data_IF_769788375259
#
_entry.id   IF_769788375259
#
_cell.length_a   1.000
_cell.length_b   1.000
_cell.length_c   1.000
_cell.angle_alpha   90.00
_cell.angle_beta   90.00
_cell.angle_gamma   90.00
#
_symmetry.space_group_name_H-M   'P 1'
#
loop_
_entity.id
_entity.type
_entity.pdbx_description
1 polymer ?
#
# COMPACT_ATOMS: atom_id res chain seq x y z
N UNK A 1 -8.09 29.96 -3.15
CA UNK A 1 -7.46 29.02 -3.70
C UNK A 1 -6.94 29.77 -5.19
N UNK A 2 -5.22 29.14 -5.77
CA UNK A 2 -4.70 29.97 -6.11
C UNK A 2 -5.07 29.18 -7.63
N UNK A 3 -5.31 29.73 -8.75
CA UNK A 3 -6.00 29.70 -9.92
C UNK A 3 -4.73 28.45 -10.66
N UNK A 4 -5.59 26.97 -11.18
CA UNK A 4 -4.52 25.74 -12.05
C UNK A 4 -3.24 26.46 -12.35
N UNK A 5 -3.12 27.75 -12.98
CA UNK A 5 -2.40 28.29 -13.59
C UNK A 5 -0.70 28.50 -13.04
N UNK A 6 -1.14 28.99 -11.73
CA UNK A 6 0.04 29.01 -10.63
C UNK A 6 0.29 27.72 -10.22
N UNK A 7 -0.07 27.14 -10.31
CA UNK A 7 0.07 25.58 -8.84
C UNK A 7 0.89 24.82 -10.73
N UNK A 8 0.76 25.00 -11.80
CA UNK A 8 1.34 23.97 -13.12
C UNK A 8 2.52 24.57 -14.12
N UNK A 9 2.50 26.24 -13.82
CA UNK A 9 3.46 27.42 -14.21
C UNK A 9 4.23 27.85 -13.44
N UNK A 10 4.58 27.49 -12.21
CA UNK A 10 5.49 28.32 -11.21
C UNK A 10 6.24 27.32 -10.60
N UNK A 11 7.43 27.92 -10.01
CA UNK A 11 8.38 26.94 -9.23
C UNK A 11 7.85 26.71 -8.47
N UNK A 12 8.08 25.15 -7.89
CA UNK A 12 7.65 24.76 -6.71
C UNK A 12 8.43 24.47 -5.79
N UNK A 13 8.61 25.28 -4.76
CA UNK A 13 9.68 25.66 -3.69
C UNK A 13 10.98 25.91 -4.45
N UNK A 14 10.62 26.81 -5.78
CA UNK A 14 12.06 27.21 -6.21
C UNK A 14 12.60 26.18 -7.12
N UNK A 15 11.78 24.73 -7.61
CA UNK A 15 12.39 24.07 -8.70
C UNK A 15 12.48 24.79 -9.72
N UNK A 16 13.49 24.77 -10.68
CA UNK A 16 13.21 25.42 -11.87
C UNK A 16 12.24 24.51 -12.86
N UNK A 17 11.08 25.19 -13.08
CA UNK A 17 10.01 24.89 -13.42
C UNK A 17 9.84 24.20 -15.28
N UNK A 18 9.87 23.30 -15.99
CA UNK A 18 10.16 22.53 -17.55
C UNK A 18 9.05 23.12 -18.03
N UNK A 19 9.28 23.42 -19.06
CA UNK A 19 7.88 23.80 -19.76
C UNK A 19 7.65 22.91 -20.96
N UNK A 20 6.72 21.62 -20.31
CA UNK A 20 6.49 20.69 -21.37
C UNK A 20 5.14 21.37 -22.26
N UNK A 21 4.96 22.35 -22.17
CA UNK A 21 4.47 22.34 -23.58
C UNK A 21 5.29 22.73 -24.84
N UNK A 22 6.24 22.91 -24.60
CA UNK A 22 7.57 23.02 -25.99
C UNK A 22 7.93 21.46 -26.29
N UNK A 23 7.66 21.39 -27.71
CA UNK A 23 8.28 20.11 -28.37
C UNK A 23 9.95 19.84 -27.99
N UNK A 24 10.80 20.80 -28.07
CA UNK A 24 12.03 20.38 -27.45
C UNK A 24 12.06 19.65 -26.06
N UNK A 25 11.00 20.05 -24.89
CA UNK A 25 11.30 19.78 -23.81
C UNK A 25 10.99 17.92 -23.61
N UNK A 26 9.88 18.07 -24.59
CA UNK A 26 8.46 16.99 -24.30
C UNK A 26 9.72 15.76 -25.24
N UNK A 27 10.26 16.36 -26.36
CA UNK A 27 11.18 14.79 -26.77
C UNK A 27 12.85 14.62 -25.71
N UNK A 28 12.76 15.22 -25.12
CA UNK A 28 13.65 15.05 -24.11
C UNK A 28 13.47 14.00 -22.96
N UNK A 29 12.38 14.78 -22.65
CA UNK A 29 11.67 13.60 -21.55
C UNK A 29 11.22 12.23 -22.03
N UNK A 30 10.48 12.50 -23.27
CA UNK A 30 10.14 10.88 -24.28
C UNK A 30 11.16 10.00 -24.36
N UNK A 31 12.54 10.67 -24.86
CA UNK A 31 13.75 9.96 -24.98
C UNK A 31 14.44 9.47 -23.89
N UNK A 32 14.64 10.10 -22.79
CA UNK A 32 14.99 9.60 -21.46
C UNK A 32 13.85 8.30 -21.02
N UNK A 33 12.50 8.44 -21.09
CA UNK A 33 11.82 7.86 -20.84
C UNK A 33 11.91 6.57 -21.74
N UNK A 34 12.17 6.70 -22.91
CA UNK A 34 11.93 5.29 -24.15
C UNK A 34 13.34 4.83 -23.59
N UNK A 35 14.29 4.99 -22.82
CA UNK A 35 15.92 4.75 -22.94
C UNK A 35 15.55 3.88 -21.68
N UNK A 36 14.93 4.35 -20.55
CA UNK A 36 14.70 3.58 -19.61
C UNK A 36 13.98 2.25 -19.65
N UNK A 37 12.68 2.24 -20.93
CA UNK A 37 12.09 1.01 -21.20
C UNK A 37 13.09 0.41 -22.01
N UNK A 38 13.81 0.60 -22.82
CA UNK A 38 14.73 -0.01 -23.67
C UNK A 38 15.62 -0.79 -23.04
N UNK A 39 15.80 -0.54 -21.00
CA UNK A 39 16.60 -1.34 -20.25
C UNK A 39 16.12 -1.84 -19.65
N UNK A 40 14.75 -2.16 -19.76
CA UNK A 40 13.60 -3.36 -18.69
C UNK A 40 12.82 -2.53 -18.05
N UNK A 41 12.76 -1.28 -17.71
CA UNK A 41 11.96 -1.00 -16.54
C UNK A 41 10.30 -1.07 -17.04
N UNK A 42 9.50 -1.47 -16.37
CA UNK A 42 7.88 -1.84 -16.17
C UNK A 42 7.23 -0.76 -16.30
N UNK A 43 7.76 0.51 -16.14
CA UNK A 43 6.66 1.56 -15.43
C UNK A 43 7.24 2.95 -14.54
N UNK A 44 6.65 3.78 -14.70
CA UNK A 44 7.21 4.68 -13.82
C UNK A 44 6.15 5.44 -12.86
N UNK A 45 6.80 6.26 -11.86
CA UNK A 45 6.36 7.04 -11.05
C UNK A 45 6.59 8.46 -11.94
N UNK A 46 5.54 8.91 -11.91
CA UNK A 46 5.30 10.51 -12.67
C UNK A 46 5.22 11.32 -11.43
N UNK A 47 6.38 11.49 -10.66
CA UNK A 47 6.28 13.05 -9.60
C UNK A 47 5.87 14.13 -9.75
N UNK A 48 5.50 14.69 -8.85
CA UNK A 48 4.50 16.42 -8.88
C UNK A 48 3.92 16.28 -9.99
N UNK A 49 2.60 15.06 -10.58
CA UNK A 49 2.07 15.35 -11.84
C UNK A 49 1.26 16.35 -11.37
N UNK A 50 0.82 16.65 -10.25
CA UNK A 50 -0.52 17.64 -9.72
C UNK A 50 -0.02 19.04 -10.41
N UNK A 51 1.70 19.51 -10.73
CA UNK A 51 2.67 21.12 -10.97
C UNK A 51 2.13 20.52 -12.39
N UNK A 52 2.16 19.50 -13.45
CA UNK A 52 2.14 19.28 -14.62
C UNK A 52 0.68 19.38 -15.43
N UNK A 53 0.25 19.42 -16.63
CA UNK A 53 -0.76 19.97 -17.42
C UNK A 53 -0.99 18.61 -18.13
N UNK A 54 -2.27 18.02 -17.73
CA UNK A 54 -2.57 16.59 -18.42
C UNK A 54 -2.32 16.42 -19.63
N UNK A 55 -2.61 17.96 -20.24
CA UNK A 55 -2.95 17.51 -22.01
C UNK A 55 -1.05 17.18 -22.22
N UNK A 56 -0.07 18.32 -21.48
CA UNK A 56 1.36 17.66 -21.55
C UNK A 56 1.86 16.53 -21.46
N UNK A 57 1.17 15.89 -20.50
CA UNK A 57 1.37 14.35 -20.02
C UNK A 57 1.01 13.55 -20.89
N UNK A 58 -0.82 13.62 -21.78
CA UNK A 58 -0.92 13.11 -22.35
C UNK A 58 0.32 12.71 -23.68
N UNK A 59 0.41 13.78 -24.50
CA UNK A 59 1.22 14.00 -25.31
C UNK A 59 2.68 13.27 -24.57
N UNK A 60 3.23 13.10 -23.75
CA UNK A 60 4.30 12.31 -23.44
C UNK A 60 4.18 10.94 -23.51
N UNK A 61 3.19 10.77 -22.66
CA UNK A 61 2.39 9.05 -22.41
C UNK A 61 2.56 8.42 -23.76
N UNK A 62 1.61 9.01 -24.42
CA UNK A 62 1.32 8.26 -26.05
C UNK A 62 2.48 8.37 -26.97
N UNK A 63 3.70 9.32 -27.06
CA UNK A 63 4.81 8.94 -27.68
C UNK A 63 5.77 7.77 -26.97
N UNK A 64 5.29 7.17 -25.72
CA UNK A 64 6.06 6.01 -24.99
C UNK A 64 6.66 5.03 -25.91
N UNK A 65 7.54 3.83 -26.00
CA UNK A 65 7.53 2.57 -26.40
C UNK A 65 6.60 1.79 -26.28
N UNK A 66 6.33 0.54 -26.18
CA UNK A 66 5.91 -0.74 -25.69
C UNK A 66 7.05 -1.39 -24.82
N UNK A 67 6.84 -1.73 -23.74
CA UNK A 67 7.76 -2.75 -22.78
C UNK A 67 8.22 -3.72 -23.96
N UNK A 68 9.90 -3.60 -23.44
CA UNK A 68 10.88 -3.91 -23.67
C UNK A 68 10.61 -6.15 -23.92
N UNK A 69 10.27 -6.84 -24.92
CA UNK A 69 9.89 -8.15 -25.08
C UNK A 69 11.05 -9.16 -24.42
N UNK A 70 12.27 -8.48 -24.61
CA UNK A 70 13.43 -9.05 -24.16
C UNK A 70 13.84 -9.41 -22.62
N UNK A 71 13.24 -8.75 -22.02
CA UNK A 71 12.58 -9.12 -20.69
C UNK A 71 11.56 -9.31 -20.03
N UNK A 72 10.84 -10.40 -21.08
CA UNK A 72 9.48 -11.24 -20.39
C UNK A 72 8.23 -10.61 -20.87
N UNK A 73 8.27 -9.43 -21.21
CA UNK A 73 7.31 -8.28 -21.32
C UNK A 73 6.17 -8.72 -22.66
N UNK A 74 5.10 -9.39 -22.47
CA UNK A 74 4.32 -9.51 -23.97
C UNK A 74 4.39 -8.48 -24.87
N UNK A 75 4.35 -8.81 -26.47
CA UNK A 75 4.49 -8.01 -27.44
C UNK A 75 3.12 -6.97 -26.81
N UNK A 76 3.14 -5.25 -27.23
CA UNK A 76 2.47 -4.46 -26.87
C UNK A 76 1.75 -4.10 -25.75
N UNK A 77 2.63 -4.81 -24.68
CA UNK A 77 2.47 -4.27 -23.47
C UNK A 77 2.95 -2.67 -23.23
N UNK A 78 1.92 -1.63 -22.69
CA UNK A 78 2.29 -0.56 -22.33
C UNK A 78 3.07 -0.36 -21.09
N UNK A 79 3.82 0.57 -20.63
CA UNK A 79 4.43 0.73 -19.18
C UNK A 79 3.60 1.36 -18.62
N UNK A 80 3.71 0.54 -17.26
CA UNK A 80 2.48 0.88 -16.16
C UNK A 80 3.00 2.62 -15.61
N UNK A 81 1.93 3.52 -15.60
CA UNK A 81 2.23 4.91 -15.63
C UNK A 81 1.04 5.15 -14.22
N UNK A 82 2.00 5.75 -12.93
CA UNK A 82 0.80 6.11 -11.73
C UNK A 82 1.41 7.49 -11.35
N UNK A 83 0.56 8.55 -11.28
CA UNK A 83 0.83 9.81 -10.92
C UNK A 83 0.85 10.46 -9.58
N UNK A 84 1.87 11.25 -9.36
CA UNK A 84 1.53 11.54 -7.71
C UNK A 84 0.49 13.02 -7.87
N UNK A 85 -0.46 13.02 -7.48
CA UNK A 85 -1.38 14.07 -7.05
C UNK A 85 -1.83 14.29 -5.92
N UNK A 86 -1.64 15.34 -5.10
CA UNK A 86 -2.00 15.03 -3.58
C UNK A 86 -3.00 16.10 -4.18
N UNK A 87 -4.31 14.95 -3.60
CA UNK A 87 -5.77 15.91 -3.43
C UNK A 87 -6.40 15.30 -2.43
N UNK A 88 -6.57 16.20 -1.56
CA UNK A 88 -7.45 15.81 -0.23
C UNK A 88 -8.47 16.77 -0.20
N UNK A 89 -8.68 17.21 -0.97
CA UNK A 89 -10.36 18.18 -1.57
C UNK A 89 -9.98 19.23 -0.99
N UNK A 90 -10.55 20.57 -1.68
CA UNK A 90 -10.66 21.63 -1.55
C UNK A 90 -10.21 22.51 -2.45
N UNK A 91 -8.97 22.03 -2.79
CA UNK A 91 -8.22 22.83 -3.92
C UNK A 91 -8.55 22.98 -5.32
N UNK A 92 -8.33 23.87 -6.33
CA UNK A 92 -8.60 23.97 -7.79
C UNK A 92 -8.28 23.00 -8.51
N UNK A 93 -7.00 22.19 -8.38
CA UNK A 93 -6.91 21.15 -9.40
C UNK A 93 -7.29 19.69 -8.83
N UNK A 94 -7.80 18.80 -9.39
CA UNK A 94 -8.02 17.34 -8.89
C UNK A 94 -7.49 16.26 -9.66
N UNK A 95 -7.39 15.47 -8.68
CA UNK A 95 -7.13 14.11 -9.16
C UNK A 95 -7.68 13.17 -10.15
N UNK A 96 -9.00 13.85 -10.56
CA UNK A 96 -10.03 13.38 -11.41
C UNK A 96 -9.41 14.00 -12.91
N UNK A 97 -8.48 15.04 -13.17
CA UNK A 97 -7.81 15.32 -14.44
C UNK A 97 -7.17 14.58 -14.85
N UNK A 98 -6.19 13.70 -14.21
CA UNK A 98 -5.55 12.63 -14.71
C UNK A 98 -5.59 10.94 -14.15
N UNK A 99 -7.01 10.71 -13.92
CA UNK A 99 -7.27 9.37 -14.16
C UNK A 99 -7.16 8.92 -15.74
N UNK A 100 -7.98 9.67 -16.20
CA UNK A 100 -8.15 9.43 -17.60
C UNK A 100 -6.47 9.27 -18.79
N UNK A 101 -5.33 9.66 -18.11
CA UNK A 101 -3.90 9.03 -18.43
C UNK A 101 -3.81 7.93 -18.00
N UNK A 102 -3.88 8.13 -16.60
CA UNK A 102 -3.04 6.77 -16.30
C UNK A 102 -3.87 5.80 -13.86
N UNK A 103 -2.79 5.73 -13.74
CA UNK A 103 -3.51 5.70 -12.07
C UNK A 103 -2.66 6.64 -11.63
N UNK A 104 -3.76 7.15 -10.28
CA UNK A 104 -3.11 8.14 -9.29
C UNK A 104 -2.99 7.82 -7.96
N UNK A 105 -1.96 8.14 -7.19
CA UNK A 105 -1.91 8.32 -6.09
C UNK A 105 -2.64 8.54 -5.10
N UNK A 106 -3.16 7.41 -4.32
CA UNK A 106 -5.09 8.02 -3.81
C UNK A 106 -4.36 8.57 -2.19
N UNK A 107 -4.07 9.45 -1.86
CA UNK A 107 -3.19 10.10 -0.66
C UNK A 107 -4.49 9.89 0.71
N UNK A 108 -5.81 10.33 0.03
CA UNK A 108 -6.59 9.94 1.35
C UNK A 108 -6.82 8.53 1.63
N UNK A 109 -6.59 7.40 1.33
CA UNK A 109 -6.50 6.09 1.86
C UNK A 109 -5.64 6.27 3.17
N UNK A 110 -4.58 6.75 2.67
CA UNK A 110 -3.31 6.79 3.92
C UNK A 110 -3.59 7.26 4.91
N UNK A 111 -4.49 8.70 4.57
CA UNK A 111 -4.59 9.35 5.60
C UNK A 111 -5.85 8.75 6.64
N UNK A 112 -6.77 8.30 5.95
CA UNK A 112 -7.89 7.77 6.91
C UNK A 112 -8.33 6.60 7.13
N UNK A 113 -7.09 5.76 6.74
CA UNK A 113 -6.87 4.29 7.46
C UNK A 113 -5.82 4.76 8.71
N UNK A 114 -4.77 5.51 8.20
CA UNK A 114 -3.89 6.38 9.58
C UNK A 114 -5.04 6.70 10.57
N UNK A 115 -5.53 7.47 10.07
CA UNK A 115 -6.57 7.99 11.22
C UNK A 115 -7.48 6.98 12.10
N UNK A 116 -7.93 5.71 11.47
CA UNK A 116 -8.94 4.83 11.98
C UNK A 116 -7.92 3.92 12.88
N UNK A 117 -6.98 3.59 12.18
CA UNK A 117 -6.04 2.36 13.32
C UNK A 117 -5.23 3.15 14.30
N UNK A 118 -4.87 4.89 14.63
CA UNK A 118 -4.83 5.39 15.25
C UNK A 118 -6.46 6.04 15.82
N UNK A 119 -7.19 5.43 16.21
CA UNK A 119 -8.45 5.39 16.47
C UNK A 119 -9.15 6.79 16.44
N UNK A 120 -9.17 7.12 15.83
CA UNK A 120 -9.17 8.82 15.58
C UNK A 120 -10.58 8.98 14.13
N UNK A 121 -10.95 7.40 14.28
CA UNK A 121 -12.36 6.81 13.70
C UNK A 121 -12.46 5.44 13.93
N UNK A 122 -13.43 4.95 14.11
CA UNK A 122 -13.86 3.39 14.45
C UNK A 122 -13.68 2.49 13.17
N UNK A 123 -13.23 1.29 13.74
CA UNK A 123 -13.07 0.46 12.25
C UNK A 123 -14.38 -0.34 11.71
N UNK A 124 -15.61 -0.47 12.55
CA UNK A 124 -16.40 -0.64 11.83
C UNK A 124 -17.10 0.13 10.62
N UNK A 125 -16.60 1.22 10.55
CA UNK A 125 -17.20 2.09 9.64
C UNK A 125 -16.29 1.90 8.09
N UNK A 126 -15.11 1.05 8.10
CA UNK A 126 -14.50 0.29 7.22
C UNK A 126 -15.58 -0.59 5.83
N UNK A 127 -16.45 -0.91 6.73
CA UNK A 127 -17.49 -1.85 5.66
C UNK A 127 -17.68 -1.73 4.32
N UNK A 128 -18.03 -0.33 4.24
CA UNK A 128 -17.71 0.50 2.88
C UNK A 128 -17.07 1.28 2.37
N UNK A 129 -15.23 0.65 2.59
CA UNK A 129 -14.03 1.23 2.47
C UNK A 129 -14.43 1.57 0.85
N UNK A 130 -13.20 2.31 0.06
CA UNK A 130 -13.62 2.40 -1.23
C UNK A 130 -13.83 3.62 -1.78
N UNK A 131 -14.81 3.79 -3.22
CA UNK A 131 -15.24 5.20 -3.24
C UNK A 131 -16.37 5.80 -2.51
N UNK A 132 -16.86 5.14 -1.84
CA UNK A 132 -18.07 5.67 -0.74
C UNK A 132 -17.23 6.15 0.21
N UNK A 133 -15.90 6.51 0.58
CA UNK A 133 -15.02 7.20 1.35
C UNK A 133 -14.94 8.69 0.47
N UNK A 134 -14.85 9.04 -0.82
CA UNK A 134 -14.65 9.38 -1.76
C UNK A 134 -12.97 9.35 -2.20
N UNK A 135 -13.06 8.15 -2.36
CA UNK A 135 -11.82 7.45 -3.02
C UNK A 135 -12.24 7.68 -4.25
N UNK A 136 -10.42 7.41 -5.47
CA UNK A 136 -10.96 7.12 -6.67
C UNK A 136 -11.40 5.76 -7.19
N UNK A 137 -12.31 5.41 -8.35
CA UNK A 137 -12.34 4.32 -8.82
C UNK A 137 -11.07 3.44 -8.58
N UNK A 138 -11.18 2.19 -7.78
CA UNK A 138 -10.08 1.13 -7.58
C UNK A 138 -9.49 1.05 -8.73
N UNK A 139 -9.90 0.84 -10.08
CA UNK A 139 -8.67 0.86 -11.08
C UNK A 139 -7.65 1.80 -11.19
N UNK A 140 -7.99 2.94 -10.40
CA UNK A 140 -7.71 3.93 -10.92
C UNK A 140 -6.51 4.33 -9.80
N UNK A 141 -6.78 3.97 -8.74
CA UNK A 141 -5.93 4.00 -7.52
C UNK A 141 -4.19 3.26 -7.12
N UNK A 142 -3.59 3.62 -6.81
CA UNK A 142 -2.46 3.21 -6.45
C UNK A 142 -2.62 3.84 -4.89
N UNK A 143 -2.18 2.76 -4.01
CA UNK A 143 -2.84 2.88 -2.58
C UNK A 143 -1.65 2.95 -1.88
N UNK A 144 -1.65 3.27 -0.57
CA UNK A 144 -0.01 3.10 0.24
C UNK A 144 -0.61 3.97 1.60
N UNK A 145 -0.63 2.97 2.60
CA UNK A 145 -0.66 3.61 4.22
C UNK A 145 0.81 5.02 4.22
N UNK A 146 1.95 4.85 4.04
CA UNK A 146 2.89 5.60 4.31
C UNK A 146 3.96 5.87 2.29
N UNK A 147 4.62 7.31 2.54
CA UNK A 147 5.48 6.75 1.27
C UNK A 147 6.48 7.94 1.78
N UNK A 148 8.05 8.53 1.31
CA UNK A 148 9.05 9.03 1.53
C UNK A 148 8.76 10.23 1.80
N UNK A 149 7.98 11.13 1.44
CA UNK A 149 7.81 12.59 1.72
C UNK A 149 6.46 12.20 3.23
N UNK A 150 5.53 11.52 3.43
CA UNK A 150 4.35 12.03 4.85
C UNK A 150 4.91 10.89 5.39
N UNK A 151 6.04 9.81 5.29
CA UNK A 151 6.35 9.16 6.56
C UNK A 151 7.52 10.35 7.04
N UNK A 152 7.71 11.39 7.13
CA UNK A 152 9.05 12.31 7.65
C UNK A 152 7.70 13.42 8.20
N UNK A 153 6.24 13.68 8.48
CA UNK A 153 5.50 14.90 8.24
C UNK A 153 5.21 15.54 6.85
N UNK A 154 6.42 15.34 5.66
CA UNK A 154 6.15 16.18 4.99
C UNK A 154 5.09 15.95 3.42
N UNK A 155 4.56 17.00 2.54
CA UNK A 155 3.59 16.23 1.94
C UNK A 155 2.41 16.39 2.98
N UNK A 156 1.52 15.35 2.23
CA UNK A 156 -0.16 15.49 2.57
C UNK A 156 -0.20 14.55 3.64
N UNK A 157 -1.23 14.65 4.90
CA UNK A 157 -2.35 13.56 5.36
C UNK A 157 -1.61 13.82 6.70
N UNK A 158 -0.77 14.98 6.95
CA UNK A 158 -0.14 14.94 8.58
C UNK A 158 0.06 13.59 9.39
N UNK A 159 -0.82 13.12 10.25
CA UNK A 159 -0.41 12.28 11.06
C UNK A 159 -1.17 10.77 10.56
N UNK A 160 0.09 10.60 9.64
CA UNK A 160 0.31 9.43 9.04
C UNK A 160 1.35 8.38 10.07
N UNK A 161 0.56 6.90 9.46
CA UNK A 161 1.12 5.62 10.78
C UNK A 161 2.45 5.23 9.85
N UNK A 162 3.91 5.08 10.27
CA UNK A 162 5.13 4.32 9.76
C UNK A 162 5.54 3.41 10.63
N UNK A 163 6.62 2.93 10.09
CA UNK A 163 7.33 1.60 11.03
C UNK A 163 7.72 2.37 12.49
N UNK A 164 7.75 3.16 12.91
CA UNK A 164 7.31 4.07 14.23
C UNK A 164 6.37 3.98 15.21
N UNK A 165 5.15 3.86 14.23
CA UNK A 165 4.16 2.97 15.01
C UNK A 165 3.57 1.29 14.66
N UNK A 166 4.60 0.69 15.07
CA UNK A 166 4.63 -0.59 14.32
C UNK A 166 3.79 -1.25 14.09
N UNK A 167 2.28 -1.32 15.14
CA UNK A 167 1.33 -2.43 15.98
C UNK A 167 0.33 -1.65 15.05
N UNK A 168 0.06 -0.64 15.10
CA UNK A 168 -1.33 0.15 14.09
C UNK A 168 -0.21 0.11 12.78
N UNK A 169 0.60 0.84 12.45
CA UNK A 169 1.34 0.28 11.19
C UNK A 169 0.95 -0.80 10.46
N UNK A 170 1.09 -2.19 10.79
CA UNK A 170 0.89 -4.01 10.55
C UNK A 170 -0.21 -3.89 10.37
N UNK A 171 -1.41 -3.46 11.51
CA UNK A 171 -2.79 -3.40 11.18
C UNK A 171 -3.42 -2.97 9.66
N UNK A 172 -3.11 -1.55 9.65
CA UNK A 172 -3.39 -0.39 8.60
C UNK A 172 -2.67 -0.94 7.15
N UNK A 173 -1.42 -1.38 7.22
CA UNK A 173 -0.68 -2.61 5.85
C UNK A 173 -1.40 -3.89 5.78
N UNK A 174 -2.22 -4.64 7.09
CA UNK A 174 -2.92 -5.62 6.87
C UNK A 174 -4.07 -5.62 6.54
N UNK A 175 -4.85 -4.41 6.77
CA UNK A 175 -6.07 -4.21 5.62
C UNK A 175 -6.19 -3.91 4.96
N UNK A 176 -5.35 -2.91 4.50
CA UNK A 176 -4.56 -2.90 3.02
C UNK A 176 -4.77 -3.97 1.73
N UNK A 177 -4.18 -5.08 2.19
CA UNK A 177 -3.61 -6.23 1.61
C UNK A 177 -4.75 -6.82 1.62
N UNK A 178 -5.70 -7.50 2.89
CA UNK A 178 -6.79 -7.77 2.54
C UNK A 178 -7.66 -7.48 2.16
N UNK A 179 -7.64 -6.09 1.90
CA UNK A 179 -9.16 -5.59 0.91
C UNK A 179 -8.76 -5.49 -0.58
N UNK A 180 -9.92 -5.71 -1.58
CA UNK A 180 -9.95 -5.84 -2.70
C UNK A 180 -9.49 -4.20 -3.60
N UNK A 181 -9.46 -3.37 -2.71
CA UNK A 181 -9.35 -1.74 -3.49
C UNK A 181 -7.48 -1.40 -3.42
N UNK A 182 -7.87 -1.01 -4.44
CA UNK A 182 -6.72 -0.14 -5.09
C UNK A 182 -5.32 -0.93 -6.04
N UNK A 183 -4.37 -0.66 -5.71
CA UNK A 183 -2.78 -1.15 -6.28
C UNK A 183 -2.10 -0.95 -5.07
N UNK A 184 -1.70 -1.92 -3.83
CA UNK A 184 -0.73 -1.45 -2.82
C UNK A 184 0.19 -1.25 -3.33
N UNK A 185 0.54 -0.06 -2.70
CA UNK A 185 2.44 -0.12 -3.10
C UNK A 185 2.55 -0.37 -1.56
N UNK A 186 3.76 -1.13 -0.73
CA UNK A 186 4.85 -1.07 0.52
C UNK A 186 5.81 0.00 0.60
N UNK A 187 5.68 0.83 1.70
CA UNK A 187 7.14 1.77 1.88
C UNK A 187 8.19 0.34 2.18
N UNK A 188 9.38 1.05 2.26
CA UNK A 188 10.66 0.49 2.80
C UNK A 188 11.39 1.41 3.10
N UNK A 189 11.60 1.58 4.37
CA UNK A 189 12.12 2.90 4.60
C UNK A 189 13.87 2.27 5.40
N UNK A 190 13.99 3.54 5.51
CA UNK A 190 15.64 3.54 6.15
C UNK A 190 15.17 4.28 7.50
N UNK A 191 16.10 4.09 8.67
CA UNK A 191 16.07 4.57 10.10
C UNK A 191 16.41 6.00 9.81
N UNK A 192 15.50 7.36 10.90
CA UNK A 192 15.61 8.34 10.44
C UNK A 192 15.11 9.11 11.50
N UNK A 193 16.40 9.95 12.76
CA UNK A 193 15.52 10.70 13.83
C UNK A 193 15.18 12.34 13.11
N UNK A 194 16.26 12.96 11.83
CA UNK A 194 15.72 14.06 11.18
C UNK A 194 15.01 13.99 9.92
N UNK A 195 14.11 14.83 9.34
CA UNK A 195 12.87 14.59 8.29
C UNK A 195 14.14 14.66 7.14
N UNK A 196 14.94 15.98 7.20
CA UNK A 196 15.76 16.38 6.13
C UNK A 196 17.03 14.99 5.95
N UNK A 197 17.32 14.00 6.92
CA UNK A 197 17.90 12.74 6.86
C UNK A 197 18.21 12.04 5.43
N UNK A 198 19.16 12.08 5.03
CA UNK A 198 19.79 11.23 3.41
C UNK A 198 19.66 9.55 3.71
N UNK A 199 19.80 8.62 3.25
CA UNK A 199 20.28 6.97 3.52
C UNK A 199 21.11 6.88 4.13
N UNK A 200 21.12 5.75 4.40
CA UNK A 200 22.61 5.76 5.59
C UNK A 200 23.69 5.26 4.50
N UNK A 201 24.53 6.05 4.73
CA UNK A 201 25.93 6.49 3.94
C UNK A 201 27.47 6.51 4.82
N UNK A 202 28.03 6.44 4.00
CA UNK A 202 29.53 6.48 4.50
C UNK A 202 30.15 8.20 5.20
N UNK A 203 31.69 7.90 4.96
CA UNK A 203 31.87 9.56 5.49
C UNK A 203 32.25 10.08 4.12
N UNK A 204 32.82 9.48 3.08
CA UNK A 204 32.74 9.89 1.84
C UNK A 204 31.32 9.81 0.84
N UNK A 205 30.03 9.56 1.18
CA UNK A 205 28.65 10.23 1.05
C UNK A 205 28.58 8.59 -0.12
N UNK A 206 29.27 7.55 0.26
CA UNK A 206 28.64 6.33 -0.75
C UNK A 206 27.47 5.75 0.07
N UNK A 207 26.02 5.23 -0.58
CA UNK A 207 24.91 4.42 0.51
C UNK A 207 25.73 3.28 0.83
N UNK A 208 25.39 3.01 1.80
CA UNK A 208 25.88 1.69 2.64
C UNK A 208 24.63 0.57 2.25
N UNK A 209 24.99 -0.48 1.64
CA UNK A 209 24.43 -1.86 0.97
C UNK A 209 23.42 -2.11 2.64
N UNK A 210 22.07 -2.26 2.30
CA UNK A 210 21.92 -2.87 3.55
C UNK A 210 22.13 -4.55 3.29
N UNK A 211 22.32 -4.90 5.29
CA UNK A 211 22.63 -6.26 5.45
C UNK A 211 21.55 -7.27 5.83
N UNK A 212 21.21 -8.47 5.27
CA UNK A 212 20.25 -9.73 5.87
C UNK A 212 20.69 -10.11 6.73
N UNK A 213 20.38 -9.87 8.10
CA UNK A 213 20.79 -10.42 9.02
C UNK A 213 20.18 -12.33 9.56
N UNK A 214 20.45 -12.83 10.31
CA UNK A 214 19.95 -14.29 10.36
C UNK A 214 18.53 -14.41 11.07
N UNK A 215 17.92 -13.48 11.25
CA UNK A 215 15.99 -13.25 11.96
C UNK A 215 15.79 -13.32 10.21
N UNK A 216 16.31 -13.15 9.19
CA UNK A 216 15.62 -12.38 7.87
C UNK A 216 15.36 -10.72 8.30
N UNK A 217 15.96 -10.38 9.52
CA UNK A 217 15.74 -8.80 9.00
C UNK A 217 17.11 -7.90 8.08
N UNK A 218 16.84 -6.50 8.25
CA UNK A 218 17.75 -5.52 7.61
C UNK A 218 18.80 -5.42 9.27
N UNK A 219 20.15 -4.86 8.63
CA UNK A 219 20.98 -4.26 9.02
C UNK A 219 21.39 -2.76 8.45
N UNK A 220 22.56 -2.80 8.97
CA UNK A 220 22.76 -0.91 8.11
C UNK A 220 22.18 0.16 7.90
N UNK A 221 21.06 0.23 9.15
CA UNK A 221 20.29 1.55 9.12
C UNK A 221 18.73 1.02 8.41
N UNK A 222 18.87 0.16 7.60
CA UNK A 222 17.53 -0.29 7.11
C UNK A 222 16.69 -0.81 7.27
N UNK A 223 15.17 -0.29 7.16
CA UNK A 223 14.21 -1.04 8.17
C UNK A 223 13.72 -2.27 7.42
N UNK A 224 13.34 -2.38 6.17
CA UNK A 224 12.77 -3.23 5.69
C UNK A 224 11.55 -3.62 5.92
N UNK A 225 10.49 -2.92 6.15
CA UNK A 225 8.90 -3.08 6.39
C UNK A 225 8.77 -4.34 5.65
N UNK A 226 8.94 -4.58 4.42
CA UNK A 226 8.71 -5.74 3.35
C UNK A 226 8.91 -7.01 3.87
N UNK A 227 10.24 -7.05 5.00
CA UNK A 227 10.45 -8.44 5.98
C UNK A 227 10.11 -8.79 6.92
N UNK A 228 9.23 -7.98 7.47
CA UNK A 228 7.86 -7.80 8.76
C UNK A 228 7.20 -8.87 8.33
N UNK A 229 7.30 -10.35 8.94
CA UNK A 229 6.69 -11.53 8.81
C UNK A 229 5.16 -10.74 8.38
N UNK A 230 4.33 -10.11 9.25
CA UNK A 230 3.21 -9.75 9.38
C UNK A 230 2.95 -8.84 7.68
N UNK A 231 4.01 -8.41 7.42
CA UNK A 231 3.64 -7.40 5.77
C UNK A 231 3.75 -9.05 5.05
N UNK A 232 5.06 -9.41 4.67
CA UNK A 232 5.16 -10.48 3.48
C UNK A 232 4.08 -11.51 3.52
N UNK A 233 3.54 -11.95 4.37
CA UNK A 233 2.52 -12.81 5.20
C UNK A 233 1.26 -12.66 4.37
N UNK A 234 1.30 -10.99 4.27
CA UNK A 234 -0.09 -10.03 4.24
C UNK A 234 0.09 -10.65 2.76
N UNK A 235 0.69 -10.49 2.02
CA UNK A 235 1.35 -9.91 0.50
C UNK A 235 1.03 -11.41 0.19
N UNK A 236 1.21 -12.52 1.02
CA UNK A 236 1.14 -13.92 0.01
C UNK A 236 -0.78 -14.08 0.69
N UNK A 237 -1.39 -13.83 1.80
CA UNK A 237 -2.76 -13.27 1.81
C UNK A 237 -3.53 -13.03 0.44
N UNK A 238 -2.88 -11.67 0.11
CA UNK A 238 -3.58 -10.81 -1.21
C UNK A 238 -3.35 -11.51 -2.20
N UNK A 239 -2.23 -12.28 -2.37
CA UNK A 239 -2.03 -13.37 -3.70
C UNK A 239 -3.11 -14.40 -3.80
N UNK A 240 -3.03 -15.16 -2.81
CA UNK A 240 -3.89 -16.04 -2.55
C UNK A 240 -5.26 -15.63 -2.64
N UNK A 241 -5.83 -14.51 -2.07
CA UNK A 241 -7.31 -14.22 -2.30
C UNK A 241 -7.88 -13.21 -3.84
N UNK A 242 -7.11 -12.95 -4.31
CA UNK A 242 -6.85 -12.73 -5.58
C UNK A 242 -8.11 -11.88 -6.15
N UNK A 243 -8.29 -11.76 -7.02
CA UNK A 243 -9.92 -10.83 -7.08
C UNK A 243 -11.43 -10.95 -6.49
N UNK A 244 -10.92 -12.13 -5.41
CA UNK A 244 -11.86 -12.33 -4.68
C UNK A 244 -12.73 -11.02 -4.13
N UNK A 245 -14.26 -10.67 -3.81
CA UNK A 245 -14.60 -9.85 -3.31
C UNK A 245 -14.61 -9.97 -1.49
N UNK A 246 -14.84 -9.31 -0.78
CA UNK A 246 -15.24 -9.28 0.41
C UNK A 246 -16.51 -9.94 0.70
N UNK A 247 -16.71 -10.19 1.83
CA UNK A 247 -18.09 -11.27 2.01
C UNK A 247 -17.90 -11.83 3.81
N UNK A 248 -18.86 -11.54 4.19
CA UNK A 248 -19.08 -12.00 5.60
C UNK A 248 -18.37 -11.23 6.82
N UNK A 249 -18.74 -9.33 6.22
CA UNK A 249 -18.44 -8.12 7.49
C UNK A 249 -18.94 -8.93 8.47
N UNK A 250 -18.32 -8.73 9.46
CA UNK A 250 -18.54 -8.58 10.86
C UNK A 250 -18.06 -7.54 11.55
N UNK A 251 -18.32 -6.79 12.65
CA UNK A 251 -18.01 -6.01 13.49
C UNK A 251 -18.76 -5.79 14.52
N UNK A 252 -18.27 -5.01 15.91
CA UNK A 252 -18.71 -5.46 17.35
C UNK A 252 -19.44 -3.96 17.27
N UNK A 253 -19.96 -2.96 16.73
CA UNK A 253 -20.19 -1.66 16.74
C UNK A 253 -19.18 -1.47 17.45
N UNK A 254 -17.72 -1.17 17.13
CA UNK A 254 -16.30 -0.24 17.70
C UNK A 254 -15.33 -0.58 16.86
N UNK A 255 -14.20 -0.88 17.13
CA UNK A 255 -12.67 -1.53 16.94
C UNK A 255 -12.70 -2.90 16.32
N UNK A 256 -13.45 -4.08 16.72
CA UNK A 256 -13.20 -5.40 16.18
C UNK A 256 -13.99 -5.11 14.71
N UNK A 257 -13.36 -5.74 13.86
CA UNK A 257 -14.11 -5.91 12.38
C UNK A 257 -13.12 -7.78 12.18
N UNK A 258 -13.77 -8.28 11.31
CA UNK A 258 -13.70 -8.97 10.77
C UNK A 258 -14.18 -9.24 9.14
N UNK A 259 -13.64 -9.99 8.30
CA UNK A 259 -14.18 -10.50 6.97
C UNK A 259 -13.57 -11.33 6.09
N UNK A 260 -14.36 -12.33 5.64
CA UNK A 260 -13.39 -13.07 4.20
C UNK A 260 -13.42 -12.56 2.71
N UNK A 261 -12.24 -13.15 2.18
CA UNK A 261 -12.46 -12.46 0.83
C UNK A 261 -12.50 -14.13 -0.24
N UNK A 262 -13.84 -13.98 -0.06
CA UNK A 262 -14.49 -15.30 -0.84
C UNK A 262 -14.28 -16.26 -0.26
N UNK A 263 -13.84 -17.77 -0.18
CA UNK A 263 -13.27 -19.05 0.44
C UNK A 263 -11.92 -19.22 0.72
N UNK A 264 -11.15 -17.91 0.36
CA UNK A 264 -9.45 -17.95 0.18
C UNK A 264 -8.97 -17.61 1.24
N UNK A 265 -9.75 -16.65 2.58
CA UNK A 265 -9.13 -16.11 2.95
C UNK A 265 -10.16 -15.38 4.21
N UNK A 266 -9.89 -15.29 5.20
CA UNK A 266 -10.37 -15.02 6.67
C UNK A 266 -9.44 -13.45 7.18
N UNK A 267 -9.95 -12.65 7.88
CA UNK A 267 -8.85 -11.51 8.56
C UNK A 267 -9.42 -11.23 9.63
N UNK A 268 -9.19 -11.30 10.96
CA UNK A 268 -9.72 -10.35 12.09
C UNK A 268 -9.13 -9.00 12.64
N UNK A 269 -9.38 -8.28 13.02
CA UNK A 269 -8.79 -7.17 13.43
C UNK A 269 -9.62 -6.55 15.27
N UNK A 270 -8.48 -6.13 15.68
CA UNK A 270 -9.21 -6.21 17.43
C UNK A 270 -8.05 -4.29 17.72
N UNK A 271 -8.64 -3.43 17.00
CA UNK A 271 -8.28 -2.16 17.81
C UNK A 271 -9.23 -1.24 18.56
N UNK A 272 -10.38 -2.27 19.78
CA UNK A 272 -10.46 -1.84 21.21
C UNK A 272 -9.80 -1.94 22.07
N UNK A 273 -10.14 -1.60 23.66
CA UNK A 273 -9.04 -1.60 24.42
C UNK A 273 -9.35 -3.06 25.49
N UNK A 274 -10.20 -4.02 24.41
CA UNK A 274 -10.77 -5.25 25.61
C UNK A 274 -10.26 -6.45 24.27
N UNK A 275 -10.77 -7.29 24.48
CA UNK A 275 -9.89 -8.75 23.87
C UNK A 275 -11.15 -9.07 22.54
N UNK A 276 -10.80 -9.26 22.15
CA UNK A 276 -12.01 -10.39 20.95
C UNK A 276 -12.01 -11.69 21.07
N UNK A 277 -13.48 -12.39 21.73
CA UNK A 277 -13.30 -13.44 21.50
C UNK A 277 -14.74 -13.78 21.20
N UNK A 278 -14.80 -14.42 20.02
CA UNK A 278 -15.76 -14.40 19.23
C UNK A 278 -16.02 -16.09 18.14
N UNK A 279 -17.10 -16.89 18.07
CA UNK A 279 -17.08 -17.64 17.14
C UNK A 279 -17.22 -16.65 15.79
N UNK A 280 -16.91 -16.99 14.93
CA UNK A 280 -17.13 -16.17 13.39
C UNK A 280 -17.30 -16.91 12.16
N UNK A 281 -18.06 -17.07 11.27
CA UNK A 281 -18.05 -16.97 10.12
C UNK A 281 -16.37 -17.07 9.16
N UNK A 282 -15.75 -17.68 8.87
CA UNK A 282 -14.56 -17.64 8.60
C UNK A 282 -14.71 -17.62 6.62
N UNK A 283 -15.66 -18.51 6.48
CA UNK A 283 -15.98 -18.99 4.62
C UNK A 283 -14.56 -19.76 4.56
N UNK A 284 -13.98 -20.20 4.87
CA UNK A 284 -13.17 -21.44 4.61
C UNK A 284 -13.53 -22.70 5.12
N UNK A 285 -13.11 -23.48 4.07
CA UNK A 285 -12.94 -24.95 3.89
C UNK A 285 -12.82 -25.71 5.54
N UNK A 286 -13.57 -26.49 6.34
CA UNK A 286 -13.14 -26.94 7.23
C UNK A 286 -11.59 -27.35 7.42
N UNK A 287 -10.73 -27.20 8.51
CA UNK A 287 -9.13 -27.31 8.75
C UNK A 287 -8.84 -26.79 9.35
N UNK A 288 -7.26 -27.09 9.81
CA UNK A 288 -6.57 -26.11 10.49
C UNK A 288 -5.74 -25.49 9.82
N UNK A 289 -5.87 -23.99 10.06
CA UNK A 289 -5.28 -22.86 9.91
C UNK A 289 -3.97 -22.52 10.64
N UNK A 290 -3.09 -21.92 10.15
CA UNK A 290 -2.07 -21.22 10.60
C UNK A 290 -1.98 -19.64 10.48
N UNK A 291 -1.92 -18.85 11.70
CA UNK A 291 -2.37 -17.18 11.69
C UNK A 291 -0.88 -16.37 11.61
N UNK A 292 -0.98 -16.54 9.79
CA UNK A 292 0.17 -15.96 9.59
C UNK A 292 0.59 -14.70 9.46
N UNK A 293 0.11 -13.82 11.01
CA UNK A 293 0.43 -12.88 11.43
C UNK A 293 1.38 -13.29 13.25
N UNK A 294 1.02 -14.19 13.82
CA UNK A 294 1.80 -14.51 14.80
C UNK A 294 2.93 -15.55 14.70
N UNK A 295 2.68 -15.95 13.50
CA UNK A 295 3.89 -17.12 13.23
C UNK A 295 3.70 -17.78 11.75
N UNK A 296 4.25 -18.55 11.43
CA UNK A 296 4.23 -19.57 10.14
C UNK A 296 4.12 -20.96 10.26
N UNK A 297 3.62 -21.52 8.90
CA UNK A 297 3.75 -23.14 9.52
C UNK A 297 5.19 -23.52 9.09
N UNK A 298 5.32 -24.70 9.69
CA UNK A 298 6.46 -25.45 9.75
C UNK A 298 6.24 -26.81 9.92
N UNK A 299 5.85 -27.52 8.72
CA UNK A 299 5.54 -28.80 8.48
C UNK A 299 4.24 -28.67 9.25
N UNK A 300 3.82 -29.90 9.46
CA UNK A 300 2.24 -29.85 10.04
C UNK A 300 1.77 -29.21 10.90
N UNK A 301 2.76 -28.05 11.52
CA UNK A 301 2.27 -27.33 12.97
C UNK A 301 2.86 -26.00 12.44
N UNK A 302 1.99 -25.03 13.69
CA UNK A 302 2.26 -23.49 12.97
C UNK A 302 3.29 -23.14 14.49
N UNK A 303 3.91 -21.98 13.81
CA UNK A 303 4.85 -21.75 14.85
C UNK A 303 4.36 -20.95 16.13
N UNK A 304 3.33 -20.40 15.57
CA UNK A 304 1.91 -19.22 16.07
C UNK A 304 0.97 -19.70 16.22
N UNK A 305 -0.32 -18.81 16.26
CA UNK A 305 -1.69 -19.35 16.94
C UNK A 305 -2.44 -20.13 15.34
N UNK A 306 -3.04 -21.28 16.15
CA UNK A 306 -3.41 -22.19 14.92
C UNK A 306 -4.89 -22.28 15.34
N UNK A 307 -5.48 -22.18 14.19
CA UNK A 307 -7.25 -21.91 14.31
C UNK A 307 -7.65 -22.91 13.49
N UNK A 308 -9.21 -23.82 14.43
CA UNK A 308 -9.65 -24.52 13.41
C UNK A 308 -10.57 -24.28 13.09
N UNK A 309 -11.31 -24.45 11.84
CA UNK A 309 -12.06 -24.16 11.23
C UNK A 309 -13.19 -25.46 10.93
N UNK A 310 -14.41 -25.27 11.40
CA UNK A 310 -15.53 -26.27 11.93
C UNK A 310 -15.75 -26.43 9.78
N UNK A 311 -16.88 -27.68 10.08
CA UNK A 311 -17.66 -27.95 8.83
C UNK A 311 -18.70 -27.06 8.11
N UNK A 312 -18.88 -26.15 9.43
CA UNK A 312 -20.13 -25.17 8.98
C UNK A 312 -19.06 -23.67 8.44
N UNK A 313 -18.06 -24.07 8.50
CA UNK A 313 -16.73 -22.74 7.88
C UNK A 313 -16.93 -21.67 9.55
N UNK A 314 -16.99 -21.93 10.52
CA UNK A 314 -16.94 -20.90 11.51
C UNK A 314 -15.99 -21.68 12.05
N UNK A 315 -15.10 -20.69 13.37
CA UNK A 315 -13.45 -20.84 14.26
C UNK A 315 -13.84 -19.84 15.30
N UNK A 316 -13.29 -20.24 16.49
CA UNK A 316 -13.26 -19.12 17.72
C UNK A 316 -12.00 -18.70 17.31
N UNK A 317 -12.33 -17.55 17.21
CA UNK A 317 -11.51 -16.04 16.91
C UNK A 317 -11.25 -15.62 18.39
N UNK A 318 -9.54 -15.53 18.96
CA UNK A 318 -9.27 -14.43 19.96
C UNK A 318 -8.33 -14.02 19.63
N UNK A 319 -8.21 -12.51 19.76
CA UNK A 319 -6.92 -11.77 19.41
C UNK A 319 -7.17 -10.82 21.05
N UNK A 320 -6.05 -10.93 21.72
CA UNK A 320 -6.17 -10.26 22.95
C UNK A 320 -6.17 -8.11 22.30
N UNK A 321 -6.26 -7.22 23.34
CA UNK A 321 -6.21 -6.12 22.78
C UNK A 321 -4.50 -5.73 22.89
N UNK A 322 -4.17 -5.96 24.15
CA UNK A 322 -2.58 -6.28 24.41
C UNK A 322 -1.70 -7.18 23.24
N UNK A 323 -2.22 -8.15 22.81
CA UNK A 323 -1.28 -8.46 21.70
C UNK A 323 -0.38 -7.82 20.69
N UNK A 324 0.44 -8.75 20.49
CA UNK A 324 2.02 -7.75 20.03
C UNK A 324 1.21 -7.51 18.47
N UNK A 325 0.38 -8.18 18.03
CA UNK A 325 -0.11 -7.76 16.70
C UNK A 325 -1.60 -7.67 16.85
N UNK A 326 -2.39 -6.42 16.39
CA UNK A 326 -3.52 -6.31 16.36
C UNK A 326 -4.33 -6.90 15.29
N UNK A 327 -3.99 -7.97 14.22
CA UNK A 327 -4.45 -8.70 13.35
C UNK A 327 -4.42 -10.45 13.52
N UNK A 328 -5.41 -11.26 13.35
CA UNK A 328 -5.08 -12.65 12.85
C UNK A 328 -5.69 -12.28 11.49
N UNK A 329 -4.77 -13.28 10.71
CA UNK A 329 -5.24 -14.02 9.25
C UNK A 329 -4.54 -15.16 8.95
N UNK A 330 -5.69 -15.92 8.34
CA UNK A 330 -5.51 -17.27 7.99
C UNK A 330 -6.37 -17.63 5.90
N UNK A 331 -5.52 -18.64 5.40
CA UNK A 331 -6.44 -18.09 4.12
C UNK A 331 -5.73 -20.02 3.73
N UNK A 332 -6.04 -20.02 2.67
CA UNK A 332 -5.94 -21.57 2.07
C UNK A 332 -4.39 -21.69 1.14
N UNK A 333 -3.92 -21.38 0.94
CA UNK A 333 -2.25 -21.25 0.47
C UNK A 333 -1.82 -21.70 1.24
N UNK A 334 -0.62 -22.53 0.93
CA UNK A 334 0.18 -23.41 1.78
C UNK A 334 1.37 -22.58 2.81
N UNK A 335 1.13 -21.28 3.24
CA UNK A 335 1.30 -20.98 4.40
C UNK A 335 0.54 -20.56 5.13
N UNK A 336 -0.83 -21.36 4.89
CA UNK A 336 -1.42 -21.30 6.37
C UNK A 336 -2.31 -22.22 6.23
N UNK A 337 -2.98 -23.02 5.64
CA UNK A 337 -3.51 -24.65 5.32
C UNK A 337 -2.58 -25.97 5.89
N UNK A 338 -2.82 -26.12 7.11
CA UNK A 338 -2.42 -27.20 7.56
C UNK A 338 -2.76 -28.60 6.98
#
# INVERSE_FOLDING_TARGET
GCCPDRVRNCELSGLKDLNQGTEYVRQMIVNYMNHLISLGVAGFRIDAAKHMWPGDMRVIFDRLHNLNTAHGFPSGARPYIYQEVIDLGGEAITRDEYTPLAAVTEFKFGMELSRAFNRGNQLRWLVNWGPAWGLLASNDALTFIDNHDNQRGHGAGGNILTYKQAKQYKGAIAFMLAHPYGWPQLMSSFDFHNTEAGPPMDSSGNIISPSINSDNSCGNGWICEHRWRQIYSMVAFRNRAGNSAISNWWDNGSNQIAFCRGNQGFVAFNNDYWDLNQTLQTCLPAGTYCDVISGEKSGNNCTGKRITVGSDGRASISLGANDYDMVLAIHTGDESRL
#
